data_IF_917744000868
#
_entry.id   IF_917744000868
#
_cell.length_a   1.000
_cell.length_b   1.000
_cell.length_c   1.000
_cell.angle_alpha   90.00
_cell.angle_beta   90.00
_cell.angle_gamma   90.00
#
_symmetry.space_group_name_H-M   'P 1'
#
loop_
_entity.id
_entity.type
_entity.pdbx_description
1 polymer ?
#
# COMPACT_ATOMS: atom_id res chain seq x y z
N UNK A 1 19.55 14.04 1.91
CA UNK A 1 19.51 12.67 2.68
C UNK A 1 18.25 13.07 3.68
N UNK A 2 18.02 11.11 3.64
CA UNK A 2 16.52 11.70 5.04
C UNK A 2 17.12 10.46 5.81
N UNK A 3 16.61 10.46 7.32
CA UNK A 3 17.61 9.96 8.82
C UNK A 3 16.45 10.19 9.79
N UNK A 4 16.21 8.73 10.47
CA UNK A 4 15.75 8.33 11.43
C UNK A 4 15.50 7.25 12.05
N UNK A 5 14.68 6.93 12.76
CA UNK A 5 14.53 5.71 13.15
C UNK A 5 13.40 4.86 12.40
N UNK A 6 14.07 3.52 12.48
CA UNK A 6 12.93 2.46 11.91
C UNK A 6 11.68 1.75 12.44
N UNK A 7 11.89 1.81 13.76
CA UNK A 7 11.03 1.55 14.56
C UNK A 7 9.38 1.97 14.98
N UNK A 8 9.66 3.07 14.81
CA UNK A 8 8.26 3.89 14.73
C UNK A 8 7.28 3.30 13.44
N UNK A 9 8.12 3.13 12.10
CA UNK A 9 7.42 3.07 11.01
C UNK A 9 6.77 1.44 11.41
N UNK A 10 7.71 0.38 11.81
CA UNK A 10 7.26 -0.92 12.00
C UNK A 10 5.48 -0.55 12.69
N UNK A 11 5.90 0.44 14.19
CA UNK A 11 4.39 0.41 14.85
C UNK A 11 3.16 1.02 13.54
N UNK A 12 3.15 1.64 12.38
CA UNK A 12 2.82 2.33 11.90
C UNK A 12 1.80 1.46 10.68
N UNK A 13 2.91 0.29 10.60
CA UNK A 13 2.44 -0.64 9.65
C UNK A 13 1.49 -1.62 10.17
N UNK A 14 2.23 -2.30 11.07
CA UNK A 14 0.87 -2.95 11.99
C UNK A 14 -0.27 -2.30 12.74
N UNK A 15 -0.28 -1.24 12.83
CA UNK A 15 -1.59 -0.13 12.66
C UNK A 15 -2.39 -0.47 11.70
N UNK A 16 -1.11 -0.18 10.61
CA UNK A 16 -2.22 -0.20 9.07
C UNK A 16 -2.67 -1.39 8.87
N UNK A 17 -2.05 -3.07 9.22
CA UNK A 17 -2.72 -3.88 8.66
C UNK A 17 -4.01 -3.89 10.22
N UNK A 18 -4.02 -3.84 10.94
CA UNK A 18 -4.97 -4.20 12.04
C UNK A 18 -6.31 -3.27 11.46
N UNK A 19 -6.16 -2.14 11.07
CA UNK A 19 -7.25 -1.50 10.35
C UNK A 19 -7.61 -2.12 8.82
N UNK A 20 -6.62 -2.13 8.27
CA UNK A 20 -7.11 -2.30 6.62
C UNK A 20 -8.26 -3.68 6.94
N UNK A 21 -7.71 -4.75 7.93
CA UNK A 21 -8.62 -6.14 8.29
C UNK A 21 -9.83 -5.22 8.48
N UNK A 22 -10.37 -4.67 9.70
CA UNK A 22 -11.23 -4.23 10.10
C UNK A 22 -12.00 -3.07 8.70
N UNK A 23 -11.25 -2.79 8.35
CA UNK A 23 -12.24 -1.98 6.79
C UNK A 23 -12.67 -3.51 6.23
N UNK A 24 -12.14 -3.97 5.80
CA UNK A 24 -12.41 -5.27 4.70
C UNK A 24 -12.97 -6.20 5.13
N UNK A 25 -13.53 -6.54 6.70
CA UNK A 25 -14.65 -7.09 6.91
C UNK A 25 -16.01 -7.00 6.55
N UNK A 26 -17.13 -5.90 6.71
CA UNK A 26 -17.68 -5.07 6.61
C UNK A 26 -18.09 -4.67 5.24
N UNK A 27 -16.94 -4.92 4.44
CA UNK A 27 -16.95 -4.16 2.70
C UNK A 27 -17.90 -5.04 1.71
N UNK A 28 -19.13 -3.81 1.70
CA UNK A 28 -19.84 -4.79 0.35
C UNK A 28 -19.02 -4.07 -1.42
N UNK A 29 -18.83 -5.06 -1.71
CA UNK A 29 -18.07 -4.87 -2.84
C UNK A 29 -18.57 -4.05 -4.21
N UNK A 30 -19.65 -4.44 -4.30
CA UNK A 30 -20.59 -3.60 -5.15
C UNK A 30 -21.42 -2.32 -4.90
N UNK A 31 -20.79 -2.23 -3.33
CA UNK A 31 -21.39 -0.80 -2.71
C UNK A 31 -20.79 0.25 -3.11
N UNK A 32 -21.25 1.53 -3.05
CA UNK A 32 -20.63 2.99 -2.77
C UNK A 32 -19.27 2.83 -2.25
N UNK A 33 -18.62 3.63 -2.18
CA UNK A 33 -17.41 4.41 -1.21
C UNK A 33 -18.54 4.67 0.22
N UNK A 34 -17.74 4.61 1.02
CA UNK A 34 -18.14 4.67 2.27
C UNK A 34 -18.08 6.26 2.82
N UNK A 35 -16.97 7.18 2.15
CA UNK A 35 -16.95 8.58 2.14
C UNK A 35 -16.36 8.88 0.79
N UNK A 36 -16.14 10.54 0.53
CA UNK A 36 -15.95 10.90 -0.56
C UNK A 36 -13.89 11.01 -0.54
N UNK A 37 -13.69 10.20 -1.69
CA UNK A 37 -11.99 11.01 -1.44
C UNK A 37 -11.84 12.39 -1.95
N UNK A 38 -10.48 12.39 -1.94
CA UNK A 38 -10.00 14.33 -1.57
C UNK A 38 -9.66 14.38 -3.49
N UNK A 39 -9.89 15.33 -4.52
CA UNK A 39 -10.11 15.64 -5.58
C UNK A 39 -9.13 15.23 -6.21
N UNK A 40 -7.58 15.56 -5.63
CA UNK A 40 -6.27 14.78 -6.43
C UNK A 40 -6.45 12.93 -6.23
N UNK A 41 -7.07 12.80 -5.73
CA UNK A 41 -7.19 10.84 -5.62
C UNK A 41 -8.06 10.43 -6.68
N UNK A 42 -8.77 11.22 -6.83
CA UNK A 42 -10.04 10.84 -8.10
C UNK A 42 -9.97 10.32 -9.57
N UNK A 43 -9.37 9.41 -10.00
CA UNK A 43 -9.16 8.41 -11.28
C UNK A 43 -9.81 9.21 -12.17
N UNK A 44 -9.74 8.11 -13.45
CA UNK A 44 -10.73 9.17 -14.17
C UNK A 44 -12.36 8.77 -14.30
N UNK A 45 -13.47 8.98 -14.92
CA UNK A 45 -14.19 9.08 -14.73
C UNK A 45 -14.70 7.40 -14.38
N UNK A 46 -15.05 6.92 -13.41
CA UNK A 46 -15.69 5.54 -13.14
C UNK A 46 -16.28 4.83 -12.08
N UNK A 47 -17.65 3.93 -12.11
CA UNK A 47 -17.92 3.83 -10.82
C UNK A 47 -17.06 3.67 -9.53
N UNK A 48 -17.27 4.34 -8.73
CA UNK A 48 -16.26 4.24 -7.40
C UNK A 48 -16.99 3.09 -6.60
N UNK A 49 -16.55 1.70 -6.22
CA UNK A 49 -17.26 1.11 -5.26
C UNK A 49 -15.93 0.89 -4.40
N UNK A 50 -16.82 -0.05 -3.15
CA UNK A 50 -15.55 -0.49 -2.30
C UNK A 50 -14.84 -1.49 -2.60
N UNK A 51 -15.47 -2.46 -3.76
CA UNK A 51 -14.10 -3.61 -4.01
C UNK A 51 -13.16 -2.57 -4.92
N UNK A 52 -13.42 -2.08 -6.07
CA UNK A 52 -12.41 -1.30 -6.62
C UNK A 52 -11.78 -0.70 -5.85
N UNK A 53 -12.04 0.22 -4.53
CA UNK A 53 -11.24 1.07 -3.81
C UNK A 53 -10.56 -0.38 -3.13
N UNK A 54 -10.62 -1.45 -2.71
CA UNK A 54 -9.72 -2.77 -2.08
C UNK A 54 -8.51 -3.17 -3.14
N UNK A 55 -9.06 -3.45 -4.22
CA UNK A 55 -9.01 -3.89 -5.62
C UNK A 55 -7.29 -2.78 -5.48
N UNK A 56 -7.24 -1.89 -5.93
CA UNK A 56 -6.58 -1.09 -5.90
C UNK A 56 -5.74 -0.67 -5.03
N UNK A 57 -6.11 -1.11 -3.62
CA UNK A 57 -4.92 -1.24 -2.71
C UNK A 57 -4.06 -2.16 -2.92
N UNK A 58 -4.56 -3.39 -3.04
CA UNK A 58 -3.95 -4.10 -3.33
C UNK A 58 -2.76 -4.36 -4.47
N UNK A 59 -3.61 -3.76 -6.01
CA UNK A 59 -2.50 -3.61 -6.70
C UNK A 59 -1.23 -2.61 -6.26
N UNK A 60 -1.73 -1.40 -5.64
CA UNK A 60 -0.61 -0.72 -5.03
C UNK A 60 0.56 -1.55 -4.38
N UNK A 61 0.09 -2.20 -3.42
CA UNK A 61 0.65 -3.09 -2.23
C UNK A 61 1.57 -4.58 -2.85
N UNK A 62 0.82 -4.92 -4.42
CA UNK A 62 1.48 -5.81 -5.08
C UNK A 62 3.08 -5.09 -5.75
N UNK A 63 2.73 -4.11 -6.67
CA UNK A 63 3.35 -3.21 -7.21
C UNK A 63 5.18 -2.48 -6.43
N UNK A 64 4.43 -2.21 -4.78
CA UNK A 64 5.37 -1.35 -4.28
C UNK A 64 6.41 -2.90 -3.55
N UNK A 65 5.73 -3.90 -3.22
CA UNK A 65 6.58 -5.38 -3.14
C UNK A 65 7.43 -5.64 -3.86
N UNK A 66 6.99 -5.83 -5.18
CA UNK A 66 8.21 -5.83 -6.37
C UNK A 66 9.11 -4.97 -6.43
N UNK A 67 9.17 -3.74 -6.05
CA UNK A 67 10.13 -2.27 -6.16
C UNK A 67 10.99 -3.17 -5.07
N UNK A 68 10.63 -3.24 -3.75
CA UNK A 68 11.09 -3.52 -2.60
C UNK A 68 12.22 -4.74 -3.02
N UNK A 69 11.63 -5.85 -3.47
CA UNK A 69 12.57 -6.99 -4.05
C UNK A 69 13.65 -6.26 -4.88
N UNK A 70 13.08 -6.03 -5.67
CA UNK A 70 14.42 -5.79 -7.08
C UNK A 70 15.36 -4.33 -6.03
N UNK A 71 15.66 -3.63 -5.10
CA UNK A 71 16.00 -2.73 -4.79
C UNK A 71 17.06 -3.52 -3.42
N UNK A 72 16.57 -4.68 -2.89
CA UNK A 72 16.75 -5.76 -1.99
C UNK A 72 18.26 -6.76 -2.94
N UNK A 73 17.60 -6.99 -4.18
CA UNK A 73 18.82 -7.61 -4.76
C UNK A 73 19.89 -6.74 -5.22
N UNK A 74 19.35 -5.28 -5.64
CA UNK A 74 20.18 -4.73 -6.25
C UNK A 74 21.43 -4.30 -4.75
N UNK A 75 20.93 -4.44 -3.33
CA UNK A 75 21.81 -3.93 -2.43
C UNK A 75 22.55 -5.36 -2.27
N UNK A 76 22.22 -6.27 -2.12
CA UNK A 76 22.94 -7.64 -1.83
C UNK A 76 24.18 -7.85 -2.52
N UNK A 77 23.66 -7.42 -4.28
CA UNK A 77 24.58 -7.61 -5.40
C UNK A 77 25.75 -6.89 -5.39
N UNK A 78 25.15 -5.47 -4.69
CA UNK A 78 26.22 -4.36 -4.89
C UNK A 78 26.99 -4.83 -3.12
N UNK A 79 26.51 -5.60 -2.32
CA UNK A 79 27.58 -6.11 -1.61
C UNK A 79 28.70 -7.31 -1.93
N UNK A 80 28.43 -7.58 -2.72
CA UNK A 80 28.88 -8.81 -3.40
C UNK A 80 29.90 -8.42 -3.97
N UNK A 81 29.81 -7.54 -4.96
CA UNK A 81 30.58 -6.60 -5.97
C UNK A 81 31.94 -6.07 -5.18
N UNK A 82 31.37 -5.05 -4.02
CA UNK A 82 32.16 -4.73 -2.63
C UNK A 82 33.30 -5.83 -2.12
N UNK A 83 33.33 -7.02 -1.95
CA UNK A 83 34.04 -8.33 -1.50
C UNK A 83 34.93 -8.62 -2.52
#
# INVERSE_FOLDING_TARGET
TSSGPVGPLLEQVAAAHARLAEDVRPAVPAGPLRGTPPAAFVGPDRELTQGAALLHVYEELAQHHGQMEILRDAILAGKDAAR
#
